data_IF_509102261098
#
_entry.id   IF_509102261098
#
_cell.length_a   1.000
_cell.length_b   1.000
_cell.length_c   1.000
_cell.angle_alpha   90.00
_cell.angle_beta   90.00
_cell.angle_gamma   90.00
#
_symmetry.space_group_name_H-M   'P 1'
#
loop_
_entity.id
_entity.type
_entity.pdbx_description
1 polymer ?
#
# COMPACT_ATOMS: atom_id res chain seq x y z
N UNK A 1 10.16 6.55 4.79
CA UNK A 1 9.57 5.38 5.26
C UNK A 1 8.71 4.71 4.09
N UNK A 2 8.48 3.53 3.57
CA UNK A 2 7.42 3.21 2.39
C UNK A 2 6.31 2.60 3.30
N UNK A 3 5.10 2.53 3.02
CA UNK A 3 3.98 1.67 3.16
C UNK A 3 3.47 0.92 1.84
N UNK A 4 2.94 0.23 1.72
CA UNK A 4 1.91 -0.80 0.61
C UNK A 4 0.21 -0.81 0.80
N UNK A 5 -0.26 0.43 0.54
CA UNK A 5 -1.84 0.57 0.90
C UNK A 5 -2.54 -0.75 0.04
N UNK A 6 -3.60 -1.58 0.79
CA UNK A 6 -4.00 -2.27 -0.21
C UNK A 6 -5.68 -1.73 0.02
N UNK A 7 -6.55 -1.61 -1.13
CA UNK A 7 -7.79 -0.67 -0.96
C UNK A 7 -8.63 -1.28 -1.63
N UNK A 8 -10.15 -1.38 -0.86
CA UNK A 8 -11.04 -2.33 -1.61
C UNK A 8 -11.89 -1.15 -1.88
N UNK A 9 -12.35 -1.01 -3.28
CA UNK A 9 -13.07 0.20 -3.70
C UNK A 9 -15.06 -0.22 -3.58
N UNK A 10 -15.95 0.83 -3.86
CA UNK A 10 -17.01 0.45 -3.91
C UNK A 10 -17.35 0.20 -5.42
N UNK A 11 -17.91 -1.02 -6.04
CA UNK A 11 -17.83 -1.30 -7.49
C UNK A 11 -18.07 -0.36 -8.46
N UNK A 12 -18.60 0.88 -8.20
CA UNK A 12 -19.60 1.87 -9.26
C UNK A 12 -18.31 2.84 -8.79
N UNK A 13 -17.44 3.17 -7.87
CA UNK A 13 -16.80 4.35 -7.69
C UNK A 13 -15.45 4.05 -8.04
N UNK A 14 -14.99 2.69 -8.04
CA UNK A 14 -13.47 2.18 -8.11
C UNK A 14 -12.88 3.15 -9.01
N UNK A 15 -13.44 3.40 -10.38
CA UNK A 15 -12.48 4.09 -11.69
C UNK A 15 -11.89 5.52 -10.90
N UNK A 16 -12.88 6.05 -10.99
CA UNK A 16 -12.95 7.22 -9.91
C UNK A 16 -11.96 7.74 -8.94
N UNK A 17 -12.43 6.64 -7.79
CA UNK A 17 -11.24 6.71 -6.63
C UNK A 17 -10.12 6.15 -6.83
N UNK A 18 -9.98 5.05 -8.20
CA UNK A 18 -8.77 5.03 -8.24
C UNK A 18 -7.62 5.98 -8.35
N UNK A 19 -8.40 6.39 -9.96
CA UNK A 19 -7.61 7.76 -10.07
C UNK A 19 -7.26 8.97 -9.11
N UNK A 20 -8.30 9.40 -8.61
CA UNK A 20 -7.97 10.52 -7.43
C UNK A 20 -6.67 10.19 -7.03
N UNK A 21 -6.85 8.47 -6.09
CA UNK A 21 -5.78 7.94 -5.27
C UNK A 21 -4.22 7.60 -5.74
N UNK A 22 -4.26 7.45 -7.03
CA UNK A 22 -3.40 7.26 -7.89
C UNK A 22 -2.33 8.84 -8.08
N UNK A 23 -3.41 9.88 -7.90
CA UNK A 23 -2.67 10.76 -8.09
C UNK A 23 -1.98 11.81 -6.77
N UNK A 24 -2.15 11.23 -6.25
CA UNK A 24 -1.96 12.04 -4.82
C UNK A 24 -0.57 11.99 -4.90
N UNK A 25 -0.06 13.26 -4.14
CA UNK A 25 1.78 13.22 -4.37
C UNK A 25 2.13 12.54 -3.02
N UNK A 26 1.83 11.90 -1.86
CA UNK A 26 2.53 10.57 -1.55
C UNK A 26 2.61 9.35 -2.01
N UNK A 27 1.85 9.47 -3.07
CA UNK A 27 1.80 7.71 -3.77
C UNK A 27 3.08 7.63 -4.73
N UNK A 28 3.43 6.71 -4.42
CA UNK A 28 4.69 7.05 -5.36
C UNK A 28 4.70 5.66 -6.83
N UNK A 29 3.71 4.74 -6.37
CA UNK A 29 3.29 4.16 -7.38
C UNK A 29 1.74 3.33 -7.05
N UNK A 30 1.32 2.57 -8.38
CA UNK A 30 -0.33 2.29 -8.04
C UNK A 30 -0.12 0.88 -9.18
N UNK A 31 -1.42 0.22 -8.68
CA UNK A 31 -1.75 -0.90 -9.47
C UNK A 31 -2.83 -1.53 -9.07
N UNK A 32 -3.80 -1.72 -10.13
CA UNK A 32 -5.23 -2.78 -10.06
C UNK A 32 -4.61 -4.35 -9.43
N UNK A 33 -5.03 -4.64 -8.67
CA UNK A 33 -5.09 -6.35 -8.42
C UNK A 33 -5.83 -7.08 -8.40
N UNK A 34 -5.87 -8.72 -8.35
CA UNK A 34 -7.14 -8.81 -8.32
C UNK A 34 -7.24 -10.34 -6.96
N UNK A 35 -8.78 -9.82 -6.19
CA UNK A 35 -8.33 -10.68 -5.13
C UNK A 35 -9.55 -10.48 -4.12
N UNK A 36 -9.42 -9.97 -2.96
CA UNK A 36 -10.12 -9.70 -1.77
C UNK A 36 -9.84 -7.87 -2.06
N UNK A 37 -9.00 -7.52 -2.90
CA UNK A 37 -8.76 -6.09 -2.45
C UNK A 37 -8.51 -5.59 -3.60
N UNK A 38 -8.69 -4.35 -4.28
CA UNK A 38 -8.52 -3.75 -5.59
C UNK A 38 -7.84 -3.43 -6.16
N UNK A 39 -7.10 -2.93 -5.42
CA UNK A 39 -6.02 -1.93 -5.81
C UNK A 39 -4.35 -1.67 -4.88
N UNK A 40 -3.24 -1.29 -5.01
CA UNK A 40 -1.95 -1.20 -4.27
C UNK A 40 -1.28 0.07 -4.50
N UNK A 41 -1.17 0.80 -3.31
CA UNK A 41 -0.58 1.88 -3.49
C UNK A 41 0.76 2.49 -2.59
N UNK A 42 1.80 2.32 -3.19
CA UNK A 42 2.76 2.66 -2.68
C UNK A 42 2.85 4.05 -1.88
N UNK A 43 2.97 4.22 -0.91
CA UNK A 43 3.09 5.53 -0.19
C UNK A 43 4.87 5.79 0.40
N UNK A 44 5.23 6.85 0.47
CA UNK A 44 6.53 7.39 0.68
C UNK A 44 5.88 8.85 1.76
N UNK A 45 6.61 8.46 2.89
CA UNK A 45 6.46 9.31 4.09
C UNK A 45 7.44 9.24 4.62
N UNK A 46 8.03 10.85 5.37
CA UNK A 46 9.02 10.59 6.19
C UNK A 46 9.03 10.02 7.33
N UNK A 47 7.94 9.78 8.54
CA UNK A 47 7.77 8.70 9.15
C UNK A 47 6.76 8.11 9.38
N UNK A 48 5.91 6.87 9.90
CA UNK A 48 4.91 6.32 10.79
C UNK A 48 3.67 7.25 10.59
N UNK A 49 4.52 8.50 11.35
CA UNK A 49 3.03 9.83 11.51
C UNK A 49 2.11 9.81 10.42
N UNK A 50 3.47 10.48 9.50
CA UNK A 50 3.28 11.04 8.28
C UNK A 50 2.28 10.06 7.70
N UNK A 51 2.93 8.49 7.34
CA UNK A 51 1.81 8.14 7.06
C UNK A 51 0.06 7.75 7.31
N UNK A 52 0.51 7.36 8.65
CA UNK A 52 -0.84 7.33 8.96
C UNK A 52 -1.70 8.71 8.69
N UNK A 53 -1.24 9.48 8.60
CA UNK A 53 -2.69 11.63 8.02
C UNK A 53 -2.62 11.18 6.59
N UNK A 54 -1.67 10.37 6.06
CA UNK A 54 -1.94 10.33 4.37
C UNK A 54 -2.85 9.83 4.20
N UNK A 55 -3.02 8.40 5.43
CA UNK A 55 -4.27 7.64 5.14
C UNK A 55 -5.47 8.14 5.53
N UNK A 56 -5.45 8.86 6.94
CA UNK A 56 -6.35 9.33 7.24
C UNK A 56 -7.37 10.55 6.77
N UNK A 57 -6.04 11.22 6.18
CA UNK A 57 -6.59 12.64 5.52
C UNK A 57 -6.78 12.80 3.71
N UNK A 58 -6.29 12.15 3.58
CA UNK A 58 -5.97 11.71 2.08
C UNK A 58 -7.17 10.69 1.41
N UNK A 59 -6.80 9.44 2.29
CA UNK A 59 -7.43 8.44 1.41
C UNK A 59 -8.77 8.04 2.06
N UNK A 60 -8.77 8.05 3.40
CA UNK A 60 -10.13 7.65 3.75
C UNK A 60 -11.33 8.41 3.01
N UNK A 61 -11.19 9.60 2.73
CA UNK A 61 -12.36 10.55 2.79
C UNK A 61 -12.77 10.51 0.92
N UNK A 62 -12.24 9.42 0.15
CA UNK A 62 -12.52 9.37 -0.80
C UNK A 62 -13.00 8.66 -1.26
N UNK A 63 -14.17 9.34 -2.04
CA UNK A 63 -15.76 8.21 -2.32
C UNK A 63 -15.31 7.40 -3.26
N UNK A 64 -15.76 5.87 -2.18
CA UNK A 64 -15.82 5.15 -3.13
C UNK A 64 -14.76 4.07 -2.35
N UNK A 65 -14.13 4.55 -1.35
CA UNK A 65 -12.91 3.92 -0.88
C UNK A 65 -13.68 2.65 0.53
N UNK A 66 -13.73 1.51 0.25
CA UNK A 66 -14.38 1.21 1.64
C UNK A 66 -13.82 0.34 2.59
N UNK A 67 -12.50 -0.10 2.34
CA UNK A 67 -12.12 -1.03 3.10
C UNK A 67 -10.27 -0.07 3.04
N UNK A 68 -9.38 -0.66 3.63
CA UNK A 68 -8.15 0.14 3.49
C UNK A 68 -7.42 -0.61 4.40
N UNK A 69 -5.90 -1.44 3.67
CA UNK A 69 -5.41 -2.10 4.90
C UNK A 69 -4.04 -1.92 4.36
N UNK A 70 -2.96 -0.92 5.50
CA UNK A 70 -2.04 -0.27 5.24
C UNK A 70 -1.13 -1.59 5.91
N UNK A 71 -0.10 -1.91 5.09
CA UNK A 71 1.65 -2.66 5.64
C UNK A 71 2.82 -1.78 5.33
N UNK A 72 3.33 -1.21 6.44
CA UNK A 72 4.45 -0.79 6.43
C UNK A 72 5.57 -1.77 6.37
N UNK A 73 6.26 -1.14 5.36
CA UNK A 73 7.67 -1.86 4.71
C UNK A 73 8.52 -1.75 5.75
N UNK A 74 9.03 -3.17 6.62
CA UNK A 74 10.07 -2.75 7.50
C UNK A 74 11.13 -3.36 6.56
N UNK A 75 12.31 -2.03 7.06
CA UNK A 75 13.38 -1.87 6.09
C UNK A 75 14.23 -3.04 6.44
N UNK A 76 15.12 -4.27 6.43
CA UNK A 76 16.00 -5.24 6.64
C UNK A 76 17.09 -4.95 6.20
N UNK A 77 17.99 -4.36 7.24
CA UNK A 77 18.76 -4.21 7.33
C UNK A 77 20.46 -5.33 7.38
N UNK A 78 19.48 -6.48 7.61
CA UNK A 78 20.57 -7.79 7.50
C UNK A 78 20.23 -8.45 6.40
N UNK A 79 20.95 -8.15 5.29
CA UNK A 79 21.05 -9.18 4.21
C UNK A 79 21.05 -10.49 4.53
N UNK A 80 22.56 -11.09 5.01
CA UNK A 80 22.63 -11.83 5.55
C UNK A 80 21.13 -12.85 6.22
N UNK A 81 20.89 -12.41 6.81
CA UNK A 81 19.18 -13.11 7.39
C UNK A 81 18.08 -13.51 6.29
N UNK A 82 18.32 -12.45 5.12
CA UNK A 82 17.65 -12.59 4.08
C UNK A 82 18.18 -14.07 3.13
N UNK A 83 19.55 -13.93 3.26
CA UNK A 83 20.11 -15.11 2.50
C UNK A 83 19.88 -16.49 3.40
N UNK A 84 19.94 -16.65 4.34
CA UNK A 84 19.78 -17.70 5.27
C UNK A 84 18.09 -18.03 4.97
N UNK A 85 17.12 -17.58 4.83
CA UNK A 85 15.95 -17.61 4.43
C UNK A 85 15.73 -18.10 3.09
N UNK A 86 16.29 -17.85 2.13
CA UNK A 86 16.09 -18.30 0.69
C UNK A 86 16.68 -19.64 0.72
N UNK A 87 17.64 -20.13 1.01
CA UNK A 87 18.33 -21.49 1.12
C UNK A 87 17.32 -22.47 1.68
N UNK A 88 16.84 -21.98 2.53
CA UNK A 88 15.67 -22.90 3.09
C UNK A 88 14.72 -23.27 2.46
N UNK A 89 14.15 -21.89 1.88
CA UNK A 89 12.78 -22.56 1.00
C UNK A 89 13.38 -23.17 -0.15
N UNK A 90 14.20 -22.94 -0.64
CA UNK A 90 14.42 -23.46 -2.31
C UNK A 90 14.63 -24.90 -1.74
N UNK A 91 15.38 -25.11 -0.65
CA UNK A 91 15.59 -26.45 -0.26
C UNK A 91 14.42 -27.20 -0.34
N UNK A 92 13.41 -26.94 -0.06
CA UNK A 92 11.88 -27.11 0.19
C UNK A 92 11.34 -27.47 -1.19
#
# INVERSE_FOLDING_TARGET
MKALVLIKFASLESRDAYYQLSHLKAVMDSCMVYGRYDAVFTLQGKDLEEIHDIILLEIQPVTGVMEILPCIVVENEAPALNQKIQPQQSSA
#
